data_IF_449252554653
#
_entry.id   IF_449252554653
#
_cell.length_a   1.000
_cell.length_b   1.000
_cell.length_c   1.000
_cell.angle_alpha   90.00
_cell.angle_beta   90.00
_cell.angle_gamma   90.00
#
_symmetry.space_group_name_H-M   'P 1'
#
loop_
_entity.id
_entity.type
_entity.pdbx_description
1 polymer ?
#
# COMPACT_ATOMS: atom_id res chain seq x y z
N UNK A 1 -23.55 -7.48 9.19
CA UNK A 1 -22.05 -7.96 9.80
C UNK A 1 -22.19 -6.84 10.57
N UNK A 2 -21.58 -7.45 12.27
CA UNK A 2 -21.38 -6.23 13.22
C UNK A 2 -19.81 -6.08 13.00
N UNK A 3 -19.74 -4.92 11.40
CA UNK A 3 -18.70 -4.51 11.72
C UNK A 3 -17.67 -3.93 13.07
N UNK A 4 -16.24 -4.36 13.04
CA UNK A 4 -15.53 -4.07 13.94
C UNK A 4 -15.26 -2.29 14.13
N UNK A 5 -15.30 -1.50 15.82
CA UNK A 5 -15.11 -0.30 15.26
C UNK A 5 -13.60 0.96 15.17
N UNK A 6 -12.99 0.48 15.88
CA UNK A 6 -11.62 1.06 15.74
C UNK A 6 -10.42 -0.11 15.51
N UNK A 7 -9.15 -0.31 15.32
CA UNK A 7 -8.08 -0.38 15.70
C UNK A 7 -7.26 0.82 16.61
N UNK A 8 -6.99 0.45 17.23
CA UNK A 8 -5.42 1.28 17.81
C UNK A 8 -4.56 0.95 18.38
N UNK A 9 -3.30 0.75 17.97
CA UNK A 9 -2.25 -0.10 18.56
C UNK A 9 -1.35 1.37 18.31
N UNK A 10 -0.78 1.28 19.46
CA UNK A 10 0.76 2.30 19.45
C UNK A 10 1.69 1.42 20.77
N UNK A 11 2.69 1.58 19.95
CA UNK A 11 4.51 1.54 20.95
C UNK A 11 4.34 -0.04 22.00
N UNK A 12 3.59 -0.39 20.91
CA UNK A 12 3.21 -1.73 21.25
C UNK A 12 4.27 -3.20 20.48
N UNK A 13 4.60 -4.59 21.02
CA UNK A 13 4.94 -5.06 20.04
C UNK A 13 4.37 -6.62 19.94
N UNK A 14 4.08 -7.16 19.12
CA UNK A 14 3.13 -8.26 18.69
C UNK A 14 3.63 -9.30 18.24
N UNK A 15 3.72 -10.17 19.45
CA UNK A 15 4.50 -12.20 18.85
C UNK A 15 3.73 -13.06 18.19
N UNK A 16 2.33 -12.53 17.65
CA UNK A 16 1.45 -13.13 17.63
C UNK A 16 1.01 -12.75 16.19
N UNK A 17 0.25 -13.40 15.17
CA UNK A 17 -0.55 -13.03 14.22
C UNK A 17 -1.49 -12.10 14.65
N UNK A 18 -1.87 -11.16 14.06
CA UNK A 18 -2.93 -10.29 14.11
C UNK A 18 -3.97 -10.42 12.42
N UNK A 19 -5.07 -11.39 13.25
CA UNK A 19 -6.21 -11.42 12.08
C UNK A 19 -7.18 -10.90 12.13
N UNK A 20 -7.45 -10.02 10.77
CA UNK A 20 -8.80 -8.84 10.83
C UNK A 20 -9.27 -9.23 9.33
N UNK A 21 -9.28 -10.55 8.99
CA UNK A 21 -10.22 -10.64 7.53
C UNK A 21 -11.49 -10.45 7.69
N UNK A 22 -12.02 -9.80 6.62
CA UNK A 22 -13.64 -10.01 6.23
C UNK A 22 -14.34 -8.85 7.21
N UNK A 23 -13.39 -7.77 7.71
CA UNK A 23 -14.04 -6.58 8.61
C UNK A 23 -14.24 -5.65 8.04
N UNK A 24 -15.54 -4.93 8.76
CA UNK A 24 -15.30 -3.45 8.33
C UNK A 24 -15.13 -3.10 9.75
N UNK A 25 -14.31 -2.03 9.30
CA UNK A 25 -14.05 -0.84 10.29
C UNK A 25 -14.60 0.28 9.67
N UNK A 26 -15.84 0.17 11.10
CA UNK A 26 -16.41 2.20 10.77
C UNK A 26 -15.65 3.04 11.08
N UNK A 27 -14.67 2.90 12.19
CA UNK A 27 -13.96 3.77 12.71
C UNK A 27 -12.35 3.58 12.02
N UNK A 28 -11.88 5.09 12.31
CA UNK A 28 -10.38 5.12 12.05
C UNK A 28 -9.28 3.80 12.25
N UNK A 29 -8.42 3.43 11.94
CA UNK A 29 -7.89 2.27 12.45
C UNK A 29 -5.90 2.81 12.55
N UNK A 30 -5.78 3.25 13.54
CA UNK A 30 -4.22 3.44 14.02
C UNK A 30 -3.38 2.74 14.22
N UNK A 31 -2.59 2.00 13.43
CA UNK A 31 -0.87 1.31 13.92
C UNK A 31 -0.05 2.22 14.14
N UNK A 32 0.80 2.58 15.14
CA UNK A 32 1.80 3.91 15.38
C UNK A 32 2.56 3.17 16.29
N UNK A 33 4.15 3.17 15.83
CA UNK A 33 5.27 2.81 16.47
C UNK A 33 5.30 1.40 17.20
N UNK A 34 4.74 0.50 16.54
CA UNK A 34 4.65 -0.74 16.78
C UNK A 34 5.57 -2.00 16.37
N UNK A 35 5.81 -2.69 16.61
CA UNK A 35 6.79 -4.50 16.11
C UNK A 35 5.84 -5.45 16.33
N UNK A 36 5.90 -5.85 15.22
CA UNK A 36 4.92 -7.00 14.46
C UNK A 36 6.22 -7.91 13.97
N UNK A 37 5.99 -9.62 14.96
CA UNK A 37 6.94 -10.05 14.86
C UNK A 37 6.13 -11.26 14.03
N UNK A 38 4.76 -11.35 14.01
CA UNK A 38 3.88 -12.44 13.28
C UNK A 38 3.14 -11.57 12.46
N UNK A 39 2.56 -12.26 11.57
CA UNK A 39 1.85 -11.70 10.27
C UNK A 39 0.50 -11.10 10.70
N UNK A 40 0.51 -10.06 9.97
CA UNK A 40 -0.69 -8.79 10.08
C UNK A 40 -1.82 -8.95 8.67
N UNK A 41 -3.10 -9.42 8.92
CA UNK A 41 -3.74 -9.43 8.02
C UNK A 41 -5.31 -9.37 7.56
N UNK A 42 -5.59 -8.30 6.88
CA UNK A 42 -6.84 -7.58 6.41
C UNK A 42 -7.55 -8.00 4.97
N UNK A 43 -7.11 -9.39 4.79
CA UNK A 43 -8.02 -9.72 3.95
C UNK A 43 -9.53 -9.48 3.41
N UNK A 44 -9.83 -8.89 2.43
CA UNK A 44 -11.28 -8.74 2.34
C UNK A 44 -11.78 -8.13 3.10
N UNK A 45 -10.86 -6.93 3.72
CA UNK A 45 -11.87 -6.11 4.85
C UNK A 45 -11.93 -4.80 4.34
N UNK A 46 -12.84 -3.81 4.71
CA UNK A 46 -13.67 -2.48 4.30
C UNK A 46 -13.46 -1.84 5.43
N UNK A 47 -12.44 -0.94 5.23
CA UNK A 47 -12.42 0.45 5.70
C UNK A 47 -13.13 1.61 5.43
N UNK A 48 -14.22 2.58 6.12
CA UNK A 48 -14.57 3.07 5.94
C UNK A 48 -14.33 5.04 6.52
N UNK A 49 -13.33 4.86 7.06
CA UNK A 49 -12.48 5.82 7.50
C UNK A 49 -11.01 5.33 7.58
N UNK A 50 -9.88 6.33 7.46
CA UNK A 50 -8.51 6.66 7.94
C UNK A 50 -7.91 5.79 8.15
N UNK A 51 -7.17 5.30 7.98
CA UNK A 51 -6.14 4.29 8.15
C UNK A 51 -4.77 5.18 8.20
N UNK A 52 -4.22 4.86 9.15
CA UNK A 52 -2.74 5.64 10.16
C UNK A 52 -2.21 4.56 10.34
N UNK A 53 -0.48 4.44 9.70
CA UNK A 53 0.34 3.31 9.50
C UNK A 53 1.53 4.28 9.79
N UNK A 54 2.00 4.19 11.03
CA UNK A 54 3.45 4.98 11.11
C UNK A 54 4.36 4.52 11.85
N UNK A 55 5.99 4.51 11.77
CA UNK A 55 6.40 4.01 12.31
C UNK A 55 7.40 2.90 12.82
N UNK A 56 6.56 2.03 12.18
CA UNK A 56 6.08 0.75 12.60
C UNK A 56 6.89 -0.30 11.65
N UNK A 57 7.22 -1.85 12.54
CA UNK A 57 8.10 -2.56 11.88
C UNK A 57 6.89 -4.03 11.30
N UNK A 58 7.23 -4.70 10.13
CA UNK A 58 6.67 -5.67 10.55
C UNK A 58 7.60 -6.71 9.75
N UNK A 59 7.81 -7.88 10.45
CA UNK A 59 8.89 -8.93 9.99
C UNK A 59 8.25 -9.76 9.53
N UNK A 60 6.98 -10.02 9.17
CA UNK A 60 6.71 -11.08 8.58
C UNK A 60 5.47 -10.47 7.39
N UNK A 61 4.43 -11.00 7.01
CA UNK A 61 3.69 -10.81 5.82
C UNK A 61 2.66 -9.61 6.32
N UNK A 62 2.48 -8.79 5.56
CA UNK A 62 1.51 -7.98 5.62
C UNK A 62 0.69 -7.84 4.23
N UNK A 63 -0.83 -8.44 4.87
CA UNK A 63 -1.58 -8.51 3.58
C UNK A 63 -3.09 -7.99 4.08
N UNK A 64 -3.15 -6.96 3.12
CA UNK A 64 -4.39 -5.86 2.85
C UNK A 64 -4.70 -6.45 1.17
N UNK A 65 -4.75 -7.35 1.25
CA UNK A 65 -5.77 -8.29 -0.43
C UNK A 65 -7.34 -8.14 -0.40
N UNK A 66 -7.59 -7.78 -1.68
CA UNK A 66 -9.02 -7.45 -1.70
C UNK A 66 -9.19 -6.38 -0.78
N UNK A 67 -8.83 -5.95 -0.53
CA UNK A 67 -9.53 -4.96 0.40
C UNK A 67 -10.32 -3.38 0.07
N UNK A 68 -11.57 -2.84 0.27
CA UNK A 68 -12.06 -1.41 -0.26
C UNK A 68 -11.80 -0.25 0.92
N UNK A 69 -10.87 0.84 0.46
CA UNK A 69 -10.79 1.75 1.59
C UNK A 69 -11.79 2.83 0.98
N UNK A 70 -12.39 3.77 1.59
CA UNK A 70 -13.11 4.73 1.42
C UNK A 70 -12.95 5.99 1.46
N UNK A 71 -11.69 6.28 2.65
CA UNK A 71 -11.12 7.96 2.60
C UNK A 71 -9.89 7.81 2.40
N UNK A 72 -9.01 8.17 3.01
CA UNK A 72 -7.15 8.26 2.95
C UNK A 72 -6.39 7.39 3.74
N UNK A 73 -5.97 6.17 2.74
CA UNK A 73 -4.77 5.64 3.70
C UNK A 73 -3.02 5.94 3.69
N UNK A 74 -2.79 5.95 5.15
CA UNK A 74 -1.05 6.95 5.47
C UNK A 74 -0.37 5.46 5.70
N UNK A 75 0.57 4.96 4.43
CA UNK A 75 1.99 4.51 5.71
C UNK A 75 3.07 5.49 5.55
N UNK A 76 3.69 5.63 6.64
CA UNK A 76 4.66 6.33 6.97
C UNK A 76 5.93 5.89 7.44
N UNK A 77 7.11 6.02 7.43
CA UNK A 77 8.35 6.30 8.02
C UNK A 77 8.23 4.22 8.22
N UNK A 78 7.64 3.28 7.75
CA UNK A 78 7.59 2.23 7.64
C UNK A 78 8.26 0.88 7.04
N UNK A 79 8.47 -0.38 7.93
CA UNK A 79 9.48 -1.02 7.46
C UNK A 79 9.07 -2.26 7.04
N UNK A 80 8.85 -3.52 5.85
CA UNK A 80 8.14 -4.57 5.78
C UNK A 80 9.54 -5.18 5.38
N UNK A 81 9.91 -6.53 6.14
CA UNK A 81 11.32 -7.35 6.12
C UNK A 81 10.34 -8.52 4.97
N UNK A 82 9.24 -9.10 5.11
CA UNK A 82 8.23 -9.47 4.12
C UNK A 82 7.58 -8.87 3.33
N UNK A 83 7.30 -9.44 2.57
CA UNK A 83 5.54 -9.29 1.61
C UNK A 83 4.56 -8.59 1.91
N UNK A 84 4.74 -7.12 1.19
CA UNK A 84 3.02 -6.56 1.61
C UNK A 84 2.37 -6.65 0.45
N UNK A 85 1.39 -7.41 0.38
CA UNK A 85 0.06 -7.64 -0.43
C UNK A 85 -0.71 -7.27 -0.06
N UNK A 86 -1.41 -6.18 -0.95
CA UNK A 86 -2.66 -4.87 -1.27
C UNK A 86 -3.07 -5.40 -2.74
N UNK A 87 -2.94 -6.34 -3.50
CA UNK A 87 -3.52 -7.42 -4.54
C UNK A 87 -4.84 -7.05 -4.53
N UNK A 88 -5.71 -6.59 -6.10
CA UNK A 88 -7.09 -6.45 -6.13
C UNK A 88 -7.70 -5.23 -5.34
N UNK A 89 -7.28 -4.78 -4.44
CA UNK A 89 -7.75 -3.53 -3.54
C UNK A 89 -8.29 -2.26 -4.57
N UNK A 90 -9.05 -1.89 -3.69
CA UNK A 90 -9.69 -0.67 -4.17
C UNK A 90 -9.46 0.63 -3.10
N UNK A 91 -9.01 1.51 -3.66
CA UNK A 91 -8.63 2.47 -2.64
C UNK A 91 -9.46 3.99 -3.63
N UNK A 92 -10.40 4.44 -2.80
CA UNK A 92 -11.45 5.41 -3.38
C UNK A 92 -10.75 7.02 -2.99
N UNK A 93 -9.90 7.04 -1.71
CA UNK A 93 -9.40 8.53 -1.92
C UNK A 93 -8.07 8.05 -1.62
N UNK A 94 -7.13 8.76 -1.26
CA UNK A 94 -5.75 8.73 -1.27
C UNK A 94 -4.65 7.77 -0.43
N UNK A 95 -3.71 7.65 -1.63
CA UNK A 95 -2.92 6.57 -1.20
C UNK A 95 -1.62 7.11 -1.06
N UNK A 96 -1.25 7.07 0.27
CA UNK A 96 -0.24 7.52 0.72
C UNK A 96 0.86 6.41 1.22
N UNK A 97 2.21 6.65 0.73
CA UNK A 97 2.78 5.44 1.09
C UNK A 97 4.21 6.41 1.11
N UNK A 98 5.04 6.83 2.30
CA UNK A 98 6.40 7.94 2.78
C UNK A 98 7.03 7.31 3.40
N UNK A 99 8.48 7.88 2.77
CA UNK A 99 9.78 7.33 3.71
C UNK A 99 9.57 5.86 4.43
N UNK A 100 9.24 4.52 3.20
CA UNK A 100 8.59 3.54 3.97
C UNK A 100 9.42 2.22 2.97
N UNK A 101 9.87 1.29 3.29
CA UNK A 101 10.82 0.25 3.31
C UNK A 101 10.75 -0.76 3.03
N UNK A 102 9.80 -1.55 1.85
CA UNK A 102 9.45 -3.02 1.48
C UNK A 102 10.81 -4.22 0.62
N UNK A 103 11.21 -4.59 1.44
CA UNK A 103 12.70 -5.32 1.21
C UNK A 103 12.24 -7.17 0.45
N UNK A 104 10.96 -7.62 0.80
CA UNK A 104 10.71 -8.63 0.31
C UNK A 104 9.81 -8.51 -1.37
N UNK A 105 8.87 -7.79 -1.31
CA UNK A 105 7.99 -7.43 -2.23
C UNK A 105 7.02 -6.43 -2.02
N UNK A 106 6.73 -5.73 -2.88
CA UNK A 106 5.41 -4.89 -2.76
C UNK A 106 4.45 -5.36 -4.04
N UNK A 107 3.24 -6.18 -3.56
CA UNK A 107 2.43 -6.45 -4.37
C UNK A 107 0.94 -5.88 -5.02
N UNK A 108 1.05 -5.16 -5.64
CA UNK A 108 0.05 -3.96 -6.03
C UNK A 108 -0.61 -4.44 -7.23
N UNK A 109 -0.57 -5.56 -7.46
CA UNK A 109 -1.23 -6.10 -9.04
C UNK A 109 -3.12 -5.76 -8.89
N UNK A 110 -3.59 -5.16 -9.88
CA UNK A 110 -5.06 -5.08 -10.13
C UNK A 110 -5.55 -4.21 -9.36
N UNK A 111 -4.98 -3.36 -8.70
CA UNK A 111 -5.39 -2.48 -7.80
C UNK A 111 -6.22 -1.58 -8.42
N UNK A 112 -7.14 -0.49 -7.93
CA UNK A 112 -7.63 0.66 -8.53
C UNK A 112 -7.74 1.77 -7.34
N UNK A 113 -7.47 2.63 -7.79
CA UNK A 113 -6.97 3.98 -7.10
C UNK A 113 -8.11 5.01 -7.71
N UNK A 114 -8.49 5.22 -7.12
CA UNK A 114 -9.88 6.46 -7.79
C UNK A 114 -9.10 7.80 -7.50
N UNK A 115 -8.62 8.55 -6.41
CA UNK A 115 -8.00 9.61 -5.85
C UNK A 115 -6.01 9.38 -6.63
N UNK A 116 -5.37 10.53 -5.78
CA UNK A 116 -4.23 10.78 -6.23
C UNK A 116 -3.59 9.36 -5.34
N UNK A 117 -2.73 9.14 -5.48
CA UNK A 117 -1.54 7.88 -5.19
C UNK A 117 -0.20 8.95 -5.08
N UNK A 118 0.53 8.99 -3.47
CA UNK A 118 2.02 9.51 -3.41
C UNK A 118 2.74 8.37 -2.68
N UNK A 119 3.93 7.89 -3.47
CA UNK A 119 4.85 6.57 -3.21
C UNK A 119 6.61 7.29 -2.67
N UNK A 120 6.25 8.57 -2.33
CA UNK A 120 7.54 9.24 -2.06
C UNK A 120 8.74 9.04 -1.32
N UNK A 121 9.59 8.85 -1.69
CA UNK A 121 11.00 8.54 -0.47
C UNK A 121 10.97 7.20 -0.15
N UNK A 122 10.41 6.38 -0.69
CA UNK A 122 10.30 5.10 -0.43
C UNK A 122 11.03 3.97 -1.23
N UNK A 123 11.88 2.88 -0.43
CA UNK A 123 12.21 1.62 -1.11
C UNK A 123 11.63 1.04 -1.61
N UNK A 124 11.71 0.28 -2.68
CA UNK A 124 10.85 -1.19 -2.76
C UNK A 124 11.55 -2.48 -3.89
N UNK A 125 12.01 -3.46 -2.79
CA UNK A 125 12.38 -4.39 -3.72
C UNK A 125 11.14 -5.29 -4.16
N UNK A 126 11.00 -5.51 -5.67
CA UNK A 126 10.53 -6.46 -6.50
C UNK A 126 8.66 -5.53 -6.21
N UNK A 127 9.01 -4.09 -6.61
CA UNK A 127 7.30 -3.24 -6.95
C UNK A 127 6.44 -3.78 -8.28
N UNK A 128 5.41 -4.67 -8.04
CA UNK A 128 4.22 -5.61 -8.95
C UNK A 128 3.05 -4.45 -8.60
N UNK A 129 2.58 -3.94 -10.06
CA UNK A 129 1.55 -3.05 -10.61
C UNK A 129 0.89 -3.35 -11.39
N UNK A 130 1.03 -4.50 -11.86
CA UNK A 130 0.31 -5.19 -13.20
C UNK A 130 -0.84 -4.67 -13.21
N UNK A 131 -1.80 -4.92 -14.21
CA UNK A 131 -2.97 -4.50 -14.56
C UNK A 131 -3.91 -3.51 -13.80
N UNK A 132 -2.88 -2.81 -12.38
CA UNK A 132 -3.81 -1.42 -11.88
C UNK A 132 -3.87 -0.59 -12.63
N UNK A 133 -4.78 0.03 -12.21
CA UNK A 133 -5.38 1.47 -12.89
C UNK A 133 -5.49 2.67 -11.87
N UNK A 134 -4.93 3.78 -11.93
CA UNK A 134 -4.38 5.02 -11.33
C UNK A 134 -5.19 5.67 -12.12
N UNK A 135 -6.42 6.60 -11.70
CA UNK A 135 -7.92 7.64 -12.33
C UNK A 135 -7.35 9.00 -12.02
N UNK A 136 -6.24 9.44 -11.17
CA UNK A 136 -5.65 10.74 -10.86
C UNK A 136 -4.32 10.57 -10.87
N UNK A 137 -2.84 11.40 -10.44
CA UNK A 137 -2.38 11.39 -10.58
C UNK A 137 -1.53 10.24 -9.70
N UNK A 138 0.16 9.59 -9.86
CA UNK A 138 0.54 8.67 -9.40
C UNK A 138 1.99 9.07 -9.29
N UNK A 139 2.39 9.80 -8.10
CA UNK A 139 3.74 9.86 -7.77
C UNK A 139 4.44 9.03 -7.07
N UNK A 140 5.73 8.98 -7.90
CA UNK A 140 7.03 7.90 -6.68
C UNK A 140 8.23 8.67 -6.69
N UNK A 141 8.05 10.27 -6.68
CA UNK A 141 9.16 11.00 -6.36
C UNK A 141 10.02 10.83 -5.08
N UNK A 142 11.73 10.93 -5.62
CA UNK A 142 12.30 10.36 -4.55
C UNK A 142 12.15 9.19 -4.08
N UNK A 143 11.04 8.28 -4.89
CA UNK A 143 11.19 6.66 -4.24
C UNK A 143 12.65 6.06 -5.73
N UNK A 144 12.85 4.75 -4.69
CA UNK A 144 13.75 3.91 -5.26
C UNK A 144 13.73 2.59 -5.18
N UNK A 145 13.68 1.91 -6.75
CA UNK A 145 13.40 0.09 -6.98
C UNK A 145 14.41 -0.42 -7.15
N UNK A 146 14.89 -0.99 -5.98
CA UNK A 146 15.81 -1.89 -6.20
C UNK A 146 16.16 -3.18 -6.49
N UNK A 147 14.71 -2.73 -7.38
CA UNK A 147 14.89 -4.42 -8.17
C UNK A 147 13.98 -4.25 -9.12
N UNK A 148 13.07 -5.53 -9.88
CA UNK A 148 12.04 -5.44 -10.45
C UNK A 148 10.98 -4.54 -10.28
N UNK A 149 10.40 -3.76 -11.61
CA UNK A 149 9.40 -2.63 -11.18
C UNK A 149 8.31 -2.93 -12.23
N UNK A 150 7.21 -3.62 -11.96
CA UNK A 150 6.29 -4.56 -12.92
C UNK A 150 5.13 -3.22 -13.29
N UNK A 151 4.88 -2.90 -14.39
CA UNK A 151 3.68 -1.99 -14.78
C UNK A 151 2.86 -2.58 -15.82
N UNK A 152 3.26 -3.88 -16.30
CA UNK A 152 2.28 -4.64 -17.34
C UNK A 152 0.66 -4.41 -17.43
N UNK A 153 0.36 -4.20 -18.69
CA UNK A 153 -1.08 -3.44 -18.18
C UNK A 153 -1.76 -2.60 -17.66
N UNK A 154 -0.90 -1.76 -16.88
CA UNK A 154 -1.10 -1.04 -15.77
C UNK A 154 -1.62 0.24 -16.66
N UNK A 155 -3.22 0.90 -15.87
CA UNK A 155 -3.44 2.52 -16.68
C UNK A 155 -2.90 3.63 -16.03
N UNK A 156 -2.48 4.78 -16.59
CA UNK A 156 -2.56 5.87 -15.46
C UNK A 156 -3.24 6.81 -16.20
N UNK A 157 -4.49 7.03 -16.18
CA UNK A 157 -5.30 8.27 -16.48
C UNK A 157 -4.86 9.54 -16.27
N UNK A 158 -3.66 9.74 -14.73
CA UNK A 158 -3.53 11.09 -14.64
C UNK A 158 -2.46 11.11 -14.93
N UNK A 159 -1.19 12.15 -14.41
CA UNK A 159 0.27 12.35 -14.41
C UNK A 159 0.54 11.54 -13.94
N UNK A 160 1.89 10.92 -14.49
CA UNK A 160 2.97 10.05 -13.75
C UNK A 160 4.02 11.18 -13.61
N UNK A 161 4.45 10.94 -12.26
CA UNK A 161 5.95 11.53 -12.20
C UNK A 161 7.19 10.77 -11.40
N UNK A 162 8.09 10.38 -12.20
CA UNK A 162 8.98 9.45 -11.60
C UNK A 162 10.88 10.08 -11.74
N UNK A 163 11.68 10.09 -10.95
CA UNK A 163 12.47 10.98 -11.08
C UNK A 163 13.72 9.74 -12.08
N UNK A 164 13.56 8.32 -11.69
CA UNK A 164 14.34 7.15 -12.46
C UNK A 164 13.96 6.08 -12.15
N UNK A 165 13.42 5.10 -13.27
CA UNK A 165 13.18 3.83 -12.69
C UNK A 165 13.93 2.75 -14.16
N UNK A 166 14.99 2.90 -13.13
CA UNK A 166 15.89 1.99 -14.76
C UNK A 166 16.01 0.78 -14.06
N UNK A 167 16.47 -0.10 -15.18
CA UNK A 167 16.44 -0.01 -17.07
C UNK A 167 15.03 -0.26 -17.76
N UNK A 168 14.21 -1.03 -17.08
CA UNK A 168 13.52 -1.84 -17.83
C UNK A 168 12.15 -1.00 -18.17
N UNK A 169 11.91 0.09 -17.64
CA UNK A 169 10.26 0.75 -17.44
C UNK A 169 10.40 1.51 -18.70
N UNK A 170 10.10 0.85 -20.07
CA UNK A 170 9.41 1.67 -20.95
C UNK A 170 7.86 1.66 -20.42
N UNK A 171 7.79 3.41 -19.66
CA UNK A 171 6.22 3.96 -19.64
C UNK A 171 6.31 4.00 -21.07
N UNK A 172 5.81 3.45 -21.91
CA UNK A 172 5.37 3.96 -23.33
C UNK A 172 4.57 5.19 -22.90
N UNK A 173 4.71 6.45 -23.04
CA UNK A 173 3.85 7.57 -22.98
C UNK A 173 3.12 7.73 -24.24
N UNK A 174 2.91 6.57 -25.14
CA UNK A 174 1.86 7.09 -25.83
C UNK A 174 0.62 6.78 -25.40
N UNK A 175 -0.03 7.17 -23.85
CA UNK A 175 -1.21 7.07 -24.24
C UNK A 175 -1.76 8.62 -23.01
N UNK A 176 -0.80 9.27 -23.01
CA UNK A 176 -1.46 10.95 -23.21
C UNK A 176 -2.47 10.89 -24.26
N UNK A 177 -3.54 11.63 -24.03
CA UNK A 177 -4.09 12.63 -25.10
C UNK A 177 -3.45 14.01 -25.26
#
# INVERSE_FOLDING_TARGET
MNGLGSIKLRNSTFNSRLDCRKQIFKEQVDILNCNFNGDVIFEGSTFNKNIEINGSDFQKAVNFHDITYKEQITINSCHFEDGFDNNESRYNGVVSIINSKFKAGFYSQGIKCIENCYYHSSEFQNAVFNFSTFSKNCEFDHSIFDSSALFHKTIFNGSVRAIKMFPFLLITLNQMP
#
